data_IF_482405037983
#
_entry.id   IF_482405037983
#
_cell.length_a   1.000
_cell.length_b   1.000
_cell.length_c   1.000
_cell.angle_alpha   90.00
_cell.angle_beta   90.00
_cell.angle_gamma   90.00
#
_symmetry.space_group_name_H-M   'P 1'
#
loop_
_entity.id
_entity.type
_entity.pdbx_description
1 polymer ?
#
# COMPACT_ATOMS: atom_id res chain seq x y z
N UNK A 1 1.27 3.45 -8.85
CA UNK A 1 1.82 4.46 -8.90
C UNK A 1 3.10 4.40 -9.05
N UNK A 2 3.41 4.16 -9.79
CA UNK A 2 5.25 4.65 -9.94
C UNK A 2 5.34 5.18 -8.69
N UNK A 3 6.20 4.78 -8.02
CA UNK A 3 6.23 5.84 -6.78
C UNK A 3 7.72 6.83 -7.11
N UNK A 4 7.42 8.50 -6.92
CA UNK A 4 7.90 8.93 -7.06
C UNK A 4 8.59 9.95 -5.64
N UNK A 5 9.71 9.00 -5.09
CA UNK A 5 10.53 9.56 -3.96
C UNK A 5 10.22 11.26 -3.90
N UNK A 6 10.52 11.51 -2.75
CA UNK A 6 10.98 12.96 -3.20
C UNK A 6 12.24 13.42 -3.49
N UNK A 7 12.72 14.24 -3.89
CA UNK A 7 13.93 14.86 -4.19
C UNK A 7 15.15 14.40 -3.23
N UNK A 8 15.06 15.12 -2.03
CA UNK A 8 15.97 14.82 -1.05
C UNK A 8 16.07 13.29 -1.14
N UNK A 9 15.32 12.30 -1.08
CA UNK A 9 15.17 10.82 -0.39
C UNK A 9 16.26 10.01 -1.60
N UNK A 10 16.78 10.98 -2.71
CA UNK A 10 17.35 10.26 -3.82
C UNK A 10 18.85 11.03 -3.51
N UNK A 11 19.91 10.32 -4.05
CA UNK A 11 21.58 10.55 -4.30
C UNK A 11 21.54 9.98 -5.20
N UNK A 12 22.28 11.13 -6.53
CA UNK A 12 22.90 10.43 -7.36
C UNK A 12 24.62 10.07 -7.18
N UNK A 13 24.84 8.86 -7.82
CA UNK A 13 26.62 8.68 -7.95
C UNK A 13 27.14 8.37 -9.03
N UNK A 14 28.06 9.08 -9.42
CA UNK A 14 28.84 8.78 -10.71
C UNK A 14 29.81 8.00 -10.29
N UNK A 15 30.10 6.43 -10.65
CA UNK A 15 31.22 5.19 -10.56
C UNK A 15 32.16 5.90 -11.50
N UNK A 16 33.62 5.90 -11.12
CA UNK A 16 34.57 5.97 -11.65
C UNK A 16 35.43 4.82 -12.33
N UNK A 17 34.58 3.93 -12.08
CA UNK A 17 35.38 2.45 -12.38
C UNK A 17 34.25 1.70 -12.68
N UNK A 18 34.45 0.58 -13.48
CA UNK A 18 33.52 -0.99 -13.74
C UNK A 18 33.42 -2.04 -13.09
N UNK A 19 33.53 -2.25 -11.70
CA UNK A 19 33.34 -2.95 -10.82
C UNK A 19 31.68 -2.60 -10.03
N UNK A 20 31.14 -3.46 -10.01
CA UNK A 20 29.47 -2.97 -9.22
C UNK A 20 30.23 -2.36 -8.09
N UNK A 21 29.59 -1.33 -7.74
CA UNK A 21 29.61 -0.40 -6.48
C UNK A 21 29.45 -1.41 -4.73
N UNK A 22 30.73 -0.80 -3.97
CA UNK A 22 30.41 -1.83 -3.02
C UNK A 22 29.41 -0.72 -2.25
N UNK A 23 28.21 -0.93 -1.95
CA UNK A 23 27.73 0.27 -0.92
C UNK A 23 27.28 0.29 0.09
N UNK A 24 27.64 -1.48 1.33
CA UNK A 24 27.43 -1.36 2.01
C UNK A 24 28.49 -0.90 3.02
N UNK A 25 28.82 -0.10 4.19
CA UNK A 25 29.51 1.01 4.74
C UNK A 25 29.84 2.22 4.13
N UNK A 26 29.29 2.54 3.07
CA UNK A 26 29.05 3.91 2.28
C UNK A 26 28.23 4.98 3.31
N UNK A 27 28.90 6.23 3.52
CA UNK A 27 27.76 6.94 4.16
C UNK A 27 27.01 8.10 3.68
N UNK A 28 25.78 8.26 3.56
CA UNK A 28 24.84 8.95 2.75
C UNK A 28 23.98 10.09 4.01
N UNK A 29 23.34 11.00 3.31
CA UNK A 29 22.46 11.86 4.28
C UNK A 29 21.33 10.65 5.21
N UNK A 30 20.55 11.44 5.73
CA UNK A 30 19.70 10.78 6.76
C UNK A 30 18.22 10.85 6.00
N UNK A 31 18.27 11.48 5.18
CA UNK A 31 17.05 11.20 4.52
C UNK A 31 17.04 10.09 3.15
N UNK A 32 18.46 9.86 2.58
CA UNK A 32 18.30 8.97 1.92
C UNK A 32 17.88 7.84 1.78
N UNK A 33 17.33 7.31 0.33
CA UNK A 33 16.80 6.53 0.74
C UNK A 33 16.87 5.39 -0.87
N UNK A 34 17.31 6.15 -1.67
CA UNK A 34 17.62 6.00 -3.18
C UNK A 34 18.89 6.26 -3.27
N UNK A 35 19.20 5.57 -4.30
CA UNK A 35 20.62 5.56 -4.52
C UNK A 35 20.98 5.33 -6.20
N UNK A 36 21.05 6.78 -7.36
CA UNK A 36 20.94 6.33 -8.30
C UNK A 36 22.82 5.76 -8.61
N UNK A 37 22.89 5.23 -9.64
CA UNK A 37 24.57 4.97 -10.09
C UNK A 37 24.48 4.74 -11.16
N UNK A 38 25.28 5.67 -12.07
CA UNK A 38 26.06 6.19 -13.28
C UNK A 38 27.57 5.04 -13.64
N UNK A 39 27.21 4.15 -14.18
CA UNK A 39 28.23 3.15 -15.23
C UNK A 39 28.30 4.35 -16.04
N UNK A 40 29.75 2.99 -16.90
CA UNK A 40 29.45 3.99 -18.56
C UNK A 40 28.68 3.14 -19.56
N UNK A 41 28.04 1.90 -18.98
CA UNK A 41 27.12 1.44 -19.79
C UNK A 41 25.28 1.88 -19.22
N UNK A 42 25.54 2.84 -18.44
CA UNK A 42 24.21 3.17 -18.13
C UNK A 42 23.90 3.51 -16.21
N UNK A 43 22.42 4.14 -16.18
CA UNK A 43 22.13 4.28 -14.72
C UNK A 43 21.34 2.66 -14.13
N UNK A 44 21.49 2.73 -13.03
CA UNK A 44 21.10 1.52 -11.97
C UNK A 44 20.36 2.13 -10.62
N UNK A 45 19.47 1.67 -10.07
CA UNK A 45 18.81 2.45 -9.11
C UNK A 45 18.83 1.36 -7.96
N UNK A 46 19.01 1.64 -6.81
CA UNK A 46 19.24 0.95 -5.57
C UNK A 46 18.42 1.39 -4.63
N UNK A 47 17.60 0.53 -3.36
CA UNK A 47 17.16 0.86 -2.57
C UNK A 47 17.61 0.69 -1.21
N UNK A 48 17.87 1.35 -0.28
CA UNK A 48 19.08 1.39 0.79
C UNK A 48 18.86 1.21 2.15
N UNK A 49 18.74 0.51 3.03
CA UNK A 49 18.72 0.75 4.59
C UNK A 49 19.47 1.47 5.20
N UNK A 50 19.81 1.88 6.53
CA UNK A 50 21.01 3.19 7.23
C UNK A 50 20.47 2.30 8.19
N UNK A 51 21.71 2.90 9.02
CA UNK A 51 22.21 2.95 10.18
C UNK A 51 22.62 4.10 10.90
N UNK A 52 22.23 4.51 12.51
CA UNK A 52 22.74 5.44 12.68
C UNK A 52 22.05 6.52 13.00
N UNK A 53 21.85 7.62 14.29
CA UNK A 53 20.92 8.48 14.36
C UNK A 53 21.78 9.70 14.33
N UNK A 54 22.73 10.23 13.59
CA UNK A 54 23.13 11.16 12.88
C UNK A 54 22.38 11.73 11.56
N UNK A 55 23.12 13.41 11.07
CA UNK A 55 23.02 13.50 9.85
C UNK A 55 23.63 12.68 8.55
N UNK A 56 24.60 12.36 8.90
CA UNK A 56 25.00 11.26 8.15
C UNK A 56 25.14 9.73 8.49
N UNK A 57 24.49 8.79 7.62
CA UNK A 57 23.98 7.43 7.95
C UNK A 57 24.84 6.72 7.24
N UNK A 58 24.58 5.32 7.62
CA UNK A 58 25.57 4.05 7.23
C UNK A 58 24.81 3.14 6.31
N UNK A 59 25.26 2.72 5.20
CA UNK A 59 24.67 1.90 4.51
C UNK A 59 24.72 0.45 4.93
N UNK A 60 23.37 0.23 5.43
CA UNK A 60 23.73 -1.45 6.02
C UNK A 60 23.42 -2.94 5.18
N UNK A 61 22.38 -2.38 4.15
CA UNK A 61 21.94 -3.21 3.12
C UNK A 61 21.62 -2.30 2.33
N UNK A 62 21.33 -3.29 1.12
CA UNK A 62 20.68 -2.51 -0.51
C UNK A 62 19.79 -3.28 -1.19
N UNK A 63 18.75 -2.64 -1.74
CA UNK A 63 18.17 -4.10 -2.87
C UNK A 63 18.09 -2.86 -4.47
N UNK A 64 18.73 -4.21 -5.66
CA UNK A 64 19.30 -2.95 -7.05
C UNK A 64 17.72 -3.28 -7.38
N UNK A 65 16.72 -1.95 -7.65
CA UNK A 65 15.42 -1.87 -7.94
C UNK A 65 15.35 -2.10 -9.17
N UNK A 66 16.39 -1.50 -10.36
CA UNK A 66 16.40 -1.88 -11.48
C UNK A 66 18.10 -1.56 -11.76
N UNK A 67 18.26 -1.94 -13.30
CA UNK A 67 19.65 -2.51 -13.91
C UNK A 67 19.41 -1.28 -15.06
N UNK A 68 20.32 -1.10 -15.64
CA UNK A 68 20.63 -0.46 -17.03
C UNK A 68 20.01 -0.33 -17.76
N UNK A 69 19.29 -1.86 -18.23
CA UNK A 69 18.51 -2.02 -19.11
C UNK A 69 16.86 -2.08 -19.11
N UNK A 70 16.94 -1.60 -17.49
CA UNK A 70 15.48 -1.43 -16.69
C UNK A 70 15.51 0.28 -16.89
N UNK A 71 16.46 0.73 -16.73
CA UNK A 71 16.08 1.92 -16.11
C UNK A 71 16.89 3.53 -17.48
N UNK A 72 15.47 4.20 -17.59
CA UNK A 72 15.37 5.41 -18.69
C UNK A 72 15.91 6.43 -17.98
N UNK A 73 16.77 7.70 -19.12
CA UNK A 73 16.48 8.57 -18.70
C UNK A 73 15.89 9.76 -19.19
N UNK A 74 15.31 10.74 -18.29
CA UNK A 74 14.54 12.14 -19.50
C UNK A 74 15.08 13.30 -18.82
N UNK A 75 14.62 13.94 -19.49
CA UNK A 75 14.42 15.71 -19.01
C UNK A 75 12.94 15.86 -19.09
N UNK A 76 12.64 16.58 -17.92
CA UNK A 76 11.40 17.00 -17.73
C UNK A 76 11.86 18.52 -17.01
N UNK A 77 12.76 18.98 -17.22
CA UNK A 77 13.21 20.65 -17.02
C UNK A 77 12.07 21.72 -17.04
N UNK A 78 10.59 21.52 -17.47
CA UNK A 78 9.35 22.22 -17.29
C UNK A 78 8.50 21.70 -16.49
N UNK A 79 8.78 20.91 -15.27
CA UNK A 79 8.20 20.10 -14.12
C UNK A 79 8.42 20.32 -12.53
N UNK A 80 7.65 20.87 -12.07
CA UNK A 80 8.58 21.04 -10.40
C UNK A 80 8.65 19.41 -10.00
N UNK A 81 9.74 19.13 -9.18
CA UNK A 81 9.73 17.92 -8.99
C UNK A 81 9.04 17.09 -7.60
N UNK A 82 7.93 18.18 -7.36
CA UNK A 82 6.94 18.16 -6.14
C UNK A 82 5.99 17.42 -6.91
N UNK A 83 5.27 17.49 -8.13
CA UNK A 83 4.45 17.75 -9.18
C UNK A 83 4.36 16.13 -9.51
N UNK A 84 3.72 15.44 -8.39
CA UNK A 84 4.49 13.60 -8.76
C UNK A 84 3.01 12.95 -9.81
N UNK A 85 2.17 13.81 -9.73
CA UNK A 85 1.10 13.18 -10.52
C UNK A 85 1.44 13.32 -11.61
N UNK A 86 1.95 14.54 -12.46
CA UNK A 86 2.29 15.33 -13.80
C UNK A 86 3.60 14.51 -14.04
N UNK A 87 4.26 14.04 -13.34
CA UNK A 87 6.25 13.45 -13.76
C UNK A 87 5.35 12.54 -14.04
N UNK A 88 4.24 11.66 -13.46
CA UNK A 88 4.01 10.44 -13.53
C UNK A 88 3.40 9.98 -15.07
N UNK A 89 2.36 10.96 -15.18
CA UNK A 89 1.87 10.99 -16.27
C UNK A 89 2.54 11.58 -17.55
N UNK A 90 3.78 12.32 -17.86
CA UNK A 90 4.30 12.33 -18.29
C UNK A 90 5.51 11.09 -18.67
N UNK A 91 5.88 10.47 -17.79
CA UNK A 91 7.03 9.05 -17.86
C UNK A 91 6.04 8.32 -18.20
N UNK A 92 4.94 8.09 -17.62
CA UNK A 92 3.94 6.91 -18.30
C UNK A 92 4.08 6.51 -19.84
N UNK A 93 4.31 7.91 -20.11
CA UNK A 93 4.51 8.09 -22.06
C UNK A 93 5.72 6.92 -22.74
N UNK A 94 6.66 6.67 -21.83
CA UNK A 94 7.92 6.21 -22.53
C UNK A 94 7.66 4.88 -21.57
N UNK A 95 7.14 4.36 -20.92
CA UNK A 95 7.25 3.33 -20.42
C UNK A 95 7.32 1.94 -21.12
N UNK A 96 8.34 1.06 -21.21
CA UNK A 96 8.53 -0.22 -21.97
C UNK A 96 7.73 -1.04 -20.92
N UNK A 97 7.99 -2.72 -21.76
CA UNK A 97 7.30 -3.68 -20.73
C UNK A 97 8.67 -3.92 -19.38
N UNK A 98 9.63 -3.76 -19.80
CA UNK A 98 10.98 -3.82 -19.30
C UNK A 98 11.40 -2.38 -18.27
N UNK A 99 11.11 -1.24 -18.42
CA UNK A 99 11.39 0.00 -17.61
C UNK A 99 10.66 -0.42 -15.73
N UNK A 100 12.08 -0.36 -15.16
CA UNK A 100 11.10 -0.35 -13.81
C UNK A 100 11.85 1.03 -12.97
N UNK A 101 12.42 1.95 -13.81
CA UNK A 101 12.61 3.30 -13.22
C UNK A 101 12.75 4.40 -14.26
N UNK A 102 12.29 5.42 -14.26
CA UNK A 102 12.40 6.53 -15.25
C UNK A 102 13.41 7.49 -13.76
N UNK A 103 15.07 7.64 -14.36
CA UNK A 103 15.32 8.92 -13.79
C UNK A 103 15.15 10.37 -14.37
N UNK A 104 15.16 11.06 -14.47
CA UNK A 104 14.28 12.53 -14.86
C UNK A 104 15.26 13.65 -14.49
N UNK A 105 15.92 14.45 -15.17
CA UNK A 105 16.00 16.31 -14.83
C UNK A 105 14.56 16.64 -14.84
N UNK A 106 14.76 17.51 -13.54
CA UNK A 106 13.35 18.40 -13.77
C UNK A 106 13.86 20.17 -13.48
N UNK A 107 13.08 21.05 -13.42
CA UNK A 107 13.00 22.29 -12.69
C UNK A 107 14.45 22.32 -11.78
N UNK A 108 15.16 23.60 -11.94
CA UNK A 108 16.33 23.53 -11.23
C UNK A 108 17.11 22.50 -11.41
N UNK A 109 17.87 22.13 -12.16
CA UNK A 109 18.27 20.73 -12.35
C UNK A 109 18.53 19.62 -11.07
N UNK A 110 17.09 19.84 -10.82
CA UNK A 110 16.89 18.73 -9.71
C UNK A 110 16.87 16.66 -10.35
N UNK A 111 17.35 15.77 -9.83
CA UNK A 111 17.56 14.75 -10.01
C UNK A 111 16.69 13.58 -9.57
N UNK A 112 15.39 13.40 -10.17
CA UNK A 112 13.98 12.76 -9.74
C UNK A 112 14.12 11.33 -9.88
N UNK A 113 13.54 10.50 -9.13
CA UNK A 113 13.18 8.90 -9.67
C UNK A 113 11.88 8.77 -9.37
N UNK A 114 11.28 7.86 -10.91
CA UNK A 114 10.19 7.18 -11.04
C UNK A 114 10.28 5.74 -10.97
N UNK A 115 9.42 4.67 -9.86
CA UNK A 115 9.53 3.71 -9.85
C UNK A 115 8.64 3.08 -10.44
N UNK A 116 8.61 2.28 -10.78
CA UNK A 116 7.41 1.19 -11.42
C UNK A 116 7.31 0.25 -10.89
N UNK A 117 6.08 -0.68 -10.65
CA UNK A 117 5.90 -2.00 -10.37
C UNK A 117 6.21 -2.87 -11.55
N UNK A 118 6.37 -4.03 -11.43
CA UNK A 118 6.65 -5.11 -12.54
C UNK A 118 5.76 -5.38 -13.75
N UNK A 119 5.81 -5.57 -14.61
CA UNK A 119 4.40 -5.64 -15.66
C UNK A 119 4.03 -7.44 -15.06
N UNK A 120 2.41 -7.15 -15.38
CA UNK A 120 1.61 -8.44 -15.00
C UNK A 120 1.76 -8.72 -14.22
N UNK A 121 1.32 -7.77 -12.68
CA UNK A 121 1.10 -8.36 -11.33
C UNK A 121 -0.05 -8.72 -11.36
N UNK A 122 -0.99 -9.55 -10.29
CA UNK A 122 -2.06 -9.70 -10.32
C UNK A 122 -2.27 -9.47 -8.59
N UNK A 123 -3.59 -8.39 -8.22
CA UNK A 123 -3.67 -7.75 -7.10
C UNK A 123 -5.36 -8.17 -7.01
N UNK A 124 -5.32 -8.89 -5.48
CA UNK A 124 -6.60 -8.73 -5.02
C UNK A 124 -7.34 -7.77 -4.42
N UNK A 125 -8.10 -7.49 -4.37
CA UNK A 125 -8.92 -6.43 -3.38
C UNK A 125 -9.79 -6.46 -3.06
N UNK A 126 -9.90 -6.75 -2.01
CA UNK A 126 -10.79 -7.29 -1.00
C UNK A 126 -11.48 -6.20 -0.10
N UNK A 127 -12.52 -5.60 -0.48
CA UNK A 127 -13.49 -4.51 0.08
C UNK A 127 -14.90 -4.14 0.75
N UNK A 128 -15.26 -4.01 2.03
CA UNK A 128 -16.23 -4.43 2.43
C UNK A 128 -17.28 -3.06 2.19
N UNK A 129 -18.90 -3.31 2.25
CA UNK A 129 -19.32 -2.56 2.09
C UNK A 129 -21.01 -2.71 3.28
N UNK A 130 -21.79 -1.58 3.41
CA UNK A 130 -21.36 -0.43 3.68
C UNK A 130 -20.45 -0.29 4.89
N UNK A 131 -19.51 0.71 4.83
CA UNK A 131 -19.23 2.06 3.46
C UNK A 131 -19.26 1.41 2.17
N UNK A 132 -19.11 2.48 1.12
CA UNK A 132 -18.62 2.87 0.37
C UNK A 132 -17.57 1.94 -0.70
N UNK A 133 -17.61 0.71 -1.59
CA UNK A 133 -16.23 0.46 -2.01
C UNK A 133 -14.76 1.41 -1.85
N UNK A 134 -14.67 1.61 -1.12
CA UNK A 134 -13.48 3.01 -1.34
C UNK A 134 -12.07 2.43 -2.03
N UNK A 135 -11.66 1.03 -1.81
CA UNK A 135 -10.69 0.53 -2.81
C UNK A 135 -11.20 -0.01 -4.40
N UNK A 136 -12.20 -0.55 -4.71
CA UNK A 136 -12.69 -0.35 -5.76
C UNK A 136 -12.71 1.11 -6.77
N UNK A 137 -13.28 2.11 -5.80
CA UNK A 137 -13.11 3.77 -6.71
C UNK A 137 -11.65 3.75 -6.64
N UNK A 138 -10.80 3.60 -5.66
CA UNK A 138 -9.32 3.65 -6.44
C UNK A 138 -8.86 3.29 -7.14
N UNK A 139 -9.08 1.94 -7.49
CA UNK A 139 -8.68 1.02 -8.89
C UNK A 139 -9.12 1.79 -9.96
N UNK A 140 -10.20 2.23 -10.01
CA UNK A 140 -11.20 2.61 -11.15
C UNK A 140 -10.14 4.29 -11.51
N UNK A 141 -10.09 5.10 -10.42
CA UNK A 141 -9.16 5.94 -10.57
C UNK A 141 -8.28 5.93 -10.80
N UNK A 142 -7.59 4.85 -10.74
CA UNK A 142 -5.64 5.07 -10.97
C UNK A 142 -5.43 4.51 -12.23
N UNK A 143 -6.67 3.31 -12.87
CA UNK A 143 -6.70 3.16 -14.29
C UNK A 143 -6.89 3.51 -15.11
N UNK A 144 -7.90 4.52 -15.08
CA UNK A 144 -8.51 5.97 -15.44
C UNK A 144 -7.64 7.01 -16.01
N UNK A 145 -6.33 7.28 -15.03
CA UNK A 145 -5.48 8.18 -14.56
C UNK A 145 -4.27 7.51 -15.16
N UNK A 146 -4.17 6.43 -15.57
CA UNK A 146 -3.21 5.79 -16.42
C UNK A 146 -1.99 6.06 -14.93
N UNK A 147 -2.13 5.45 -13.83
CA UNK A 147 -1.27 5.76 -12.58
C UNK A 147 -0.88 3.78 -12.23
N UNK A 148 -1.53 3.06 -12.98
CA UNK A 148 -0.99 1.89 -12.92
C UNK A 148 -0.52 1.36 -14.03
N UNK A 149 0.18 0.47 -14.29
CA UNK A 149 0.43 0.15 -15.70
C UNK A 149 -0.43 -0.63 -16.19
N UNK A 150 -0.66 -0.91 -17.32
CA UNK A 150 -1.70 -1.49 -18.01
C UNK A 150 -2.17 -3.12 -17.85
N UNK A 151 -0.92 -3.66 -17.63
CA UNK A 151 -0.57 -5.37 -17.14
C UNK A 151 -0.91 -5.42 -15.60
N UNK A 152 -1.05 -4.78 -15.37
CA UNK A 152 -1.69 -4.74 -13.72
C UNK A 152 -3.30 -5.03 -13.73
N UNK A 153 -3.30 -6.62 -13.25
CA UNK A 153 -4.80 -7.02 -13.13
C UNK A 153 -5.13 -7.03 -11.58
N UNK A 154 -6.15 -6.63 -11.67
CA UNK A 154 -6.87 -6.52 -10.50
C UNK A 154 -8.44 -7.06 -10.51
N UNK A 155 -8.18 -8.06 -9.45
CA UNK A 155 -9.24 -8.84 -9.07
C UNK A 155 -10.59 -8.34 -7.57
N UNK A 156 -11.31 -7.97 -8.01
CA UNK A 156 -11.78 -6.80 -7.01
C UNK A 156 -13.39 -7.73 -6.44
N UNK A 157 -13.27 -7.85 -4.94
CA UNK A 157 -14.27 -8.61 -4.33
C UNK A 157 -14.64 -7.81 -3.36
N UNK A 158 -15.97 -7.75 -3.29
CA UNK A 158 -16.98 -6.53 -2.16
C UNK A 158 -17.68 -7.40 -1.27
N UNK A 159 -17.61 -6.90 -0.28
CA UNK A 159 -18.36 -8.06 0.64
C UNK A 159 -19.26 -7.13 1.43
N UNK A 160 -20.69 -7.82 1.00
CA UNK A 160 -22.30 -6.72 1.64
C UNK A 160 -22.49 -7.33 2.88
N UNK A 161 -21.91 -6.45 4.14
CA UNK A 161 -22.09 -6.95 5.85
C UNK A 161 -23.59 -7.44 6.14
N UNK A 162 -24.67 -6.45 5.18
CA UNK A 162 -25.86 -6.72 5.33
C UNK A 162 -26.65 -8.17 4.81
N UNK A 163 -25.54 -8.84 4.06
CA UNK A 163 -26.17 -10.32 3.55
C UNK A 163 -25.28 -11.00 4.67
N UNK A 164 -24.55 -10.56 5.34
CA UNK A 164 -23.45 -11.40 6.16
C UNK A 164 -24.71 -12.04 7.64
N UNK A 165 -25.80 -10.90 7.57
CA UNK A 165 -26.87 -10.99 8.80
C UNK A 165 -27.36 -11.87 8.97
N UNK A 166 -27.93 -12.78 9.90
CA UNK A 166 -28.25 -13.91 9.88
C UNK A 166 -29.75 -13.36 10.59
N UNK A 167 -30.71 -13.86 10.24
CA UNK A 167 -32.45 -13.51 11.05
C UNK A 167 -31.78 -13.84 12.22
N UNK A 168 -32.41 -12.35 13.46
CA UNK A 168 -31.47 -12.44 14.46
C UNK A 168 -33.12 -11.76 15.24
N UNK A 169 -32.95 -11.75 16.76
CA UNK A 169 -34.43 -11.60 17.61
C UNK A 169 -33.82 -10.30 18.58
N UNK A 170 -32.04 -10.26 18.33
CA UNK A 170 -31.28 -10.04 19.27
C UNK A 170 -31.16 -8.45 18.70
N UNK A 171 -30.83 -7.01 19.11
CA UNK A 171 -30.12 -5.93 18.49
C UNK A 171 -28.94 -6.28 17.91
N UNK A 172 -28.77 -5.76 16.65
CA UNK A 172 -27.24 -5.67 15.71
C UNK A 172 -26.83 -4.47 16.28
N UNK A 173 -25.66 -4.76 16.82
CA UNK A 173 -24.68 -3.94 16.59
C UNK A 173 -23.45 -3.94 15.08
N UNK A 174 -23.45 -2.92 14.98
CA UNK A 174 -22.56 -2.12 13.86
C UNK A 174 -21.14 -1.26 14.32
N UNK A 175 -20.17 -1.80 13.66
CA UNK A 175 -18.66 -0.79 13.86
C UNK A 175 -18.83 0.25 13.46
N UNK A 176 -19.42 0.97 12.91
CA UNK A 176 -19.83 2.89 12.54
C UNK A 176 -21.10 2.89 11.37
N UNK A 177 -21.61 4.04 11.92
CA UNK A 177 -22.93 4.47 11.59
C UNK A 177 -22.29 4.38 9.81
N UNK A 178 -23.22 3.83 8.94
CA UNK A 178 -24.05 3.29 7.78
C UNK A 178 -25.58 3.84 7.42
N UNK A 179 -25.84 4.23 6.39
CA UNK A 179 -27.10 4.19 5.53
C UNK A 179 -27.57 2.89 4.97
N UNK A 180 -27.76 2.19 6.25
CA UNK A 180 -28.56 0.84 6.56
C UNK A 180 -29.90 0.23 5.72
N UNK A 181 -30.66 1.14 5.87
CA UNK A 181 -31.86 1.37 6.01
C UNK A 181 -32.36 0.71 7.20
N UNK A 182 -32.29 0.06 8.39
CA UNK A 182 -32.26 -0.43 8.95
C UNK A 182 -32.29 -0.21 10.80
N UNK A 183 -33.07 0.22 11.34
CA UNK A 183 -32.77 0.38 12.64
C UNK A 183 -31.79 -0.25 13.70
N UNK A 184 -30.57 -0.12 13.81
CA UNK A 184 -29.21 -0.48 13.84
C UNK A 184 -28.69 0.35 15.20
N UNK A 185 -27.76 -0.43 16.04
CA UNK A 185 -26.91 0.33 17.22
C UNK A 185 -25.51 0.31 16.37
N UNK A 186 -24.98 1.42 16.74
CA UNK A 186 -23.77 1.54 16.00
C UNK A 186 -22.97 1.99 16.93
N UNK A 187 -21.59 1.34 17.23
CA UNK A 187 -20.60 1.71 17.94
C UNK A 187 -19.83 3.07 18.10
N UNK A 188 -19.85 3.93 17.08
CA UNK A 188 -19.53 5.16 16.70
C UNK A 188 -20.28 6.21 17.07
N UNK A 189 -21.91 5.82 17.89
CA UNK A 189 -22.70 6.84 17.70
C UNK A 189 -24.22 6.47 19.37
N UNK A 190 -23.60 4.88 19.49
CA UNK A 190 -24.38 4.60 20.78
C UNK A 190 -23.73 3.61 21.61
N UNK A 191 -22.61 4.28 22.05
CA UNK A 191 -21.56 3.81 22.86
C UNK A 191 -22.44 3.69 24.52
N UNK A 192 -23.60 4.68 25.30
CA UNK A 192 -23.93 4.49 26.36
C UNK A 192 -25.08 3.73 26.31
N UNK A 193 -25.99 3.51 24.62
CA UNK A 193 -26.52 2.43 24.97
C UNK A 193 -26.48 0.75 24.74
N UNK A 194 -25.19 0.77 24.26
CA UNK A 194 -24.41 -0.14 24.44
C UNK A 194 -23.83 -0.72 25.91
N UNK A 195 -23.01 0.72 26.59
CA UNK A 195 -23.40 -0.01 27.93
C UNK A 195 -24.35 -0.08 28.61
N UNK A 196 -25.54 -0.07 28.44
CA UNK A 196 -26.63 -0.13 28.94
C UNK A 196 -27.63 -1.38 28.46
N UNK A 197 -27.15 -2.30 27.59
CA UNK A 197 -27.98 -3.27 27.18
C UNK A 197 -27.52 -4.51 28.34
N UNK A 198 -28.44 -5.28 28.35
CA UNK A 198 -28.75 -6.08 28.95
C UNK A 198 -29.29 -7.35 28.52
N UNK A 199 -29.67 -7.38 27.64
CA UNK A 199 -29.70 -8.76 26.35
C UNK A 199 -28.62 -9.36 25.87
N UNK A 200 -28.09 -10.44 25.08
CA UNK A 200 -27.68 -10.52 23.99
C UNK A 200 -27.68 -9.89 22.70
N UNK A 201 -26.44 -10.18 22.49
CA UNK A 201 -26.75 -9.06 21.24
C UNK A 201 -25.86 -10.09 19.66
N UNK A 202 -25.80 -9.81 18.73
CA UNK A 202 -25.53 -9.52 17.35
C UNK A 202 -24.21 -8.90 17.27
N UNK A 203 -23.09 -9.07 17.34
CA UNK A 203 -22.29 -7.89 16.91
C UNK A 203 -21.34 -8.30 15.31
N UNK A 204 -21.69 -7.55 14.56
CA UNK A 204 -21.01 -7.44 13.13
C UNK A 204 -19.74 -6.65 13.26
N UNK A 205 -18.53 -7.10 13.16
CA UNK A 205 -17.22 -6.42 12.91
C UNK A 205 -16.10 -7.30 13.06
N UNK A 206 -14.78 -6.65 12.98
CA UNK A 206 -13.46 -7.45 13.53
C UNK A 206 -13.11 -7.49 15.04
N UNK A 207 -11.63 -8.46 14.67
CA UNK A 207 -11.67 -7.92 16.44
C UNK A 207 -11.30 -6.94 16.87
N UNK A 208 -10.94 -6.12 16.64
CA UNK A 208 -11.30 -4.64 17.48
C UNK A 208 -12.69 -4.50 17.51
N UNK A 209 -13.79 -4.49 16.79
CA UNK A 209 -14.82 -4.04 17.30
C UNK A 209 -15.59 -4.70 18.26
N UNK A 210 -15.15 -6.14 18.20
CA UNK A 210 -15.23 -6.99 19.55
C UNK A 210 -14.65 -6.67 20.64
N UNK A 211 -13.59 -6.74 20.84
CA UNK A 211 -12.70 -6.16 21.80
C UNK A 211 -13.33 -4.44 22.20
N UNK A 212 -13.38 -3.84 21.40
CA UNK A 212 -14.16 -2.26 21.84
C UNK A 212 -15.89 -2.37 22.75
N UNK A 213 -16.33 -3.42 22.19
CA UNK A 213 -17.82 -3.96 22.52
C UNK A 213 -17.37 -4.36 24.13
N UNK A 214 -16.74 -5.80 24.32
CA UNK A 214 -16.32 -5.56 25.28
C UNK A 214 -15.81 -5.03 26.76
N UNK A 215 -15.05 -3.80 26.29
CA UNK A 215 -14.73 -2.65 26.80
C UNK A 215 -15.50 -2.16 27.52
N UNK A 216 -16.78 -1.43 26.26
CA UNK A 216 -17.91 -0.80 26.86
C UNK A 216 -18.95 -1.77 27.62
N UNK A 217 -19.44 -3.14 27.65
CA UNK A 217 -19.57 -3.83 28.52
C UNK A 217 -19.38 -5.10 28.56
N UNK A 218 -18.45 -5.35 29.81
CA UNK A 218 -17.71 -6.23 29.71
C UNK A 218 -19.08 -7.60 30.04
N UNK A 219 -20.11 -7.84 30.15
CA UNK A 219 -20.85 -8.59 30.51
C UNK A 219 -21.88 -8.75 29.44
N UNK A 220 -22.16 -8.42 28.49
CA UNK A 220 -22.59 -8.78 27.47
C UNK A 220 -22.43 -10.16 26.62
N UNK A 221 -23.53 -10.78 26.31
CA UNK A 221 -23.56 -12.07 25.74
C UNK A 221 -23.31 -11.45 24.19
N UNK A 222 -22.68 -12.08 23.48
CA UNK A 222 -21.61 -11.88 22.18
C UNK A 222 -22.23 -12.63 20.63
N UNK A 223 -22.85 -12.98 20.11
CA UNK A 223 -23.32 -13.36 18.94
C UNK A 223 -22.24 -13.05 18.20
N UNK A 224 -20.89 -13.06 17.57
CA UNK A 224 -20.16 -12.71 16.46
C UNK A 224 -20.00 -13.24 15.30
N UNK A 225 -20.17 -12.32 14.35
CA UNK A 225 -19.85 -11.89 12.86
C UNK A 225 -18.83 -11.68 12.55
N UNK A 226 -17.53 -12.13 11.65
CA UNK A 226 -16.71 -11.53 11.69
C UNK A 226 -16.59 -11.55 10.53
N UNK A 227 -16.49 -9.81 10.00
CA UNK A 227 -16.56 -9.19 8.56
C UNK A 227 -15.01 -8.61 8.54
N UNK A 228 -14.05 -9.49 9.36
CA UNK A 228 -12.55 -8.42 8.86
C UNK A 228 -12.22 -8.70 7.47
N UNK A 229 -12.10 -7.92 6.81
CA UNK A 229 -11.47 -7.66 5.13
C UNK A 229 -9.94 -8.63 5.11
N UNK A 230 -8.95 -8.76 6.36
CA UNK A 230 -7.94 -9.47 5.97
C UNK A 230 -8.33 -11.00 5.76
N UNK A 231 -9.48 -11.31 7.05
CA UNK A 231 -9.98 -12.85 7.32
C UNK A 231 -10.27 -13.41 5.60
N UNK A 232 -11.45 -12.49 5.37
CA UNK A 232 -11.79 -12.67 4.01
C UNK A 232 -10.67 -13.16 2.81
N UNK A 233 -9.55 -11.93 2.68
CA UNK A 233 -8.50 -11.80 1.96
C UNK A 233 -7.72 -13.39 1.91
N UNK A 234 -7.73 -14.05 2.99
CA UNK A 234 -7.31 -15.43 3.35
C UNK A 234 -7.91 -16.37 3.02
N UNK A 235 -8.74 -16.46 3.19
CA UNK A 235 -10.14 -17.49 2.29
C UNK A 235 -9.99 -17.21 1.13
N UNK A 236 -9.73 -16.99 0.38
CA UNK A 236 -9.85 -16.22 -1.14
C UNK A 236 -9.34 -17.39 -1.55
N UNK A 237 -9.68 -17.86 -2.58
CA UNK A 237 -8.95 -19.61 -3.61
C UNK A 237 -8.57 -18.87 -4.79
N UNK A 238 -8.29 -17.57 -5.44
CA UNK A 238 -7.95 -17.19 -6.63
C UNK A 238 -6.30 -16.36 -6.32
N UNK A 239 -5.68 -16.78 -7.28
CA UNK A 239 -3.79 -16.81 -7.07
C UNK A 239 -3.97 -15.20 -7.49
N UNK A 240 -3.85 -14.31 -6.50
CA UNK A 240 -3.59 -13.03 -7.12
C UNK A 240 -1.45 -13.23 -6.29
N UNK A 241 -1.03 -12.21 -6.45
CA UNK A 241 0.29 -11.93 -6.32
C UNK A 241 0.56 -11.64 -4.50
N UNK A 242 -0.54 -10.79 -4.24
CA UNK A 242 -0.96 -10.02 -2.89
C UNK A 242 -2.43 -9.52 -2.98
N UNK A 243 -2.77 -9.08 -2.14
CA UNK A 243 -3.98 -8.52 -1.76
C UNK A 243 -4.24 -7.08 -1.16
N UNK A 244 -4.88 -6.10 -1.12
CA UNK A 244 -5.15 -5.07 -0.76
C UNK A 244 -6.22 -4.97 -0.17
N UNK A 245 -6.53 -4.75 1.46
CA UNK A 245 -8.12 -4.43 1.96
C UNK A 245 -7.50 -3.22 3.27
N UNK A 246 -8.50 -2.85 3.11
CA UNK A 246 -8.86 -1.80 4.68
C UNK A 246 -8.70 -2.13 5.93
N UNK A 247 -8.44 -1.49 6.43
CA UNK A 247 -8.27 -1.66 8.13
C UNK A 247 -8.31 -0.96 8.73
N UNK A 248 -8.98 -0.46 10.22
CA UNK A 248 -8.73 0.64 11.30
C UNK A 248 -7.55 0.96 11.91
N UNK A 249 -7.22 -0.65 12.46
CA UNK A 249 -5.74 -0.79 13.11
C UNK A 249 -4.54 0.24 11.97
N UNK A 250 -4.79 0.17 10.84
CA UNK A 250 -3.72 1.06 10.14
C UNK A 250 -3.65 2.26 9.77
N UNK A 251 -5.25 3.21 10.74
CA UNK A 251 -4.83 4.43 11.04
C UNK A 251 -4.13 4.66 12.13
N UNK A 252 -3.80 3.80 13.08
CA UNK A 252 -3.03 4.21 14.13
C UNK A 252 -1.73 3.72 13.40
N UNK A 253 -1.74 2.27 13.45
CA UNK A 253 -0.31 1.84 13.25
C UNK A 253 0.64 2.31 11.69
N UNK A 254 -0.02 2.97 11.21
CA UNK A 254 0.34 2.63 9.43
C UNK A 254 -0.12 1.72 8.61
N UNK A 255 0.52 1.75 7.44
CA UNK A 255 0.15 0.11 6.80
C UNK A 255 0.63 -0.60 6.92
N UNK A 256 -0.20 -1.78 7.85
CA UNK A 256 0.41 -2.87 7.91
C UNK A 256 0.32 -4.05 7.20
N UNK A 257 1.29 -4.98 7.48
CA UNK A 257 1.01 -6.24 6.54
C UNK A 257 0.98 -7.51 6.96
N UNK A 258 0.42 -8.26 6.36
CA UNK A 258 -0.22 -9.79 7.36
C UNK A 258 0.18 -11.15 5.74
N UNK A 259 1.05 -12.02 6.81
CA UNK A 259 1.07 -13.60 6.11
C UNK A 259 2.07 -12.95 4.51
N UNK A 260 3.02 -12.29 4.71
CA UNK A 260 3.80 -12.07 4.03
C UNK A 260 4.50 -12.90 3.14
N UNK A 261 4.90 -14.27 3.59
CA UNK A 261 5.48 -15.15 3.23
C UNK A 261 4.55 -16.52 2.32
N UNK A 262 3.21 -16.20 2.20
CA UNK A 262 2.49 -17.14 2.03
C UNK A 262 1.74 -16.16 1.12
N UNK A 263 0.90 -15.56 1.50
CA UNK A 263 -0.24 -14.62 1.61
C UNK A 263 -0.04 -13.35 1.46
N UNK A 264 0.82 -12.50 0.88
CA UNK A 264 0.89 -11.40 1.36
C UNK A 264 -0.35 -10.94 1.51
N UNK A 265 -0.99 -9.65 2.34
CA UNK A 265 -1.93 -8.63 2.40
C UNK A 265 -1.73 -7.35 3.40
N UNK A 266 -1.86 -6.14 2.11
CA UNK A 266 -1.69 -5.01 2.82
C UNK A 266 -2.97 -4.40 3.01
N UNK A 267 -2.72 -4.02 4.21
CA UNK A 267 -4.05 -3.29 5.03
C UNK A 267 -3.45 -1.85 4.78
N UNK A 268 -4.48 -0.74 4.82
CA UNK A 268 -4.34 -0.13 4.25
C UNK A 268 -5.24 0.91 4.94
N UNK A 269 -5.50 2.21 6.11
CA UNK A 269 -6.49 2.71 6.53
C UNK A 269 -7.21 2.82 5.79
N UNK A 270 -8.33 3.26 6.64
CA UNK A 270 -10.06 3.16 6.22
C UNK A 270 -10.57 4.14 4.59
N UNK A 271 -9.80 5.50 4.77
CA UNK A 271 -9.96 6.18 3.76
C UNK A 271 -8.41 5.92 3.33
N UNK A 272 -8.17 5.45 2.42
CA UNK A 272 -6.63 5.71 2.04
C UNK A 272 -6.30 6.20 0.95
N UNK A 273 -5.84 7.45 0.95
CA UNK A 273 -5.47 8.27 -0.14
C UNK A 273 -5.00 7.50 -1.82
N UNK A 274 -4.62 8.37 -2.72
CA UNK A 274 -4.48 7.24 -4.00
C UNK A 274 -3.28 6.81 -3.76
N UNK A 275 -2.21 8.22 -3.15
CA UNK A 275 -0.71 7.92 -3.18
C UNK A 275 -0.48 6.46 -2.27
N UNK A 276 -1.54 6.44 -1.00
CA UNK A 276 -1.29 4.99 -0.11
C UNK A 276 -1.83 3.63 -0.76
N UNK A 277 -2.68 4.28 -1.69
CA UNK A 277 -3.10 2.76 -2.53
C UNK A 277 -2.30 2.12 -3.31
N UNK A 278 -1.57 3.07 -3.85
CA UNK A 278 -0.77 2.68 -5.15
C UNK A 278 0.65 2.70 -4.38
N UNK A 279 1.43 3.08 -3.66
CA UNK A 279 2.04 2.54 -2.14
C UNK A 279 2.22 1.12 -2.54
N UNK A 280 0.86 0.51 -1.67
CA UNK A 280 0.71 -0.85 -1.39
C UNK A 280 1.16 -1.40 -2.80
N UNK A 281 0.17 -0.82 -4.21
CA UNK A 281 0.73 -1.89 -5.38
C UNK A 281 2.44 -2.18 -5.49
N UNK A 282 2.65 -1.33 -5.46
CA UNK A 282 4.38 -0.80 -5.51
C UNK A 282 5.06 -2.19 -4.48
N UNK A 283 4.64 -1.96 -3.27
CA UNK A 283 5.35 -2.99 -1.76
C UNK A 283 4.97 -4.37 -1.92
N UNK A 284 3.84 -4.55 -2.59
CA UNK A 284 2.90 -5.98 -2.85
C UNK A 284 3.98 -6.77 -3.93
N UNK A 285 4.38 -5.81 -5.23
CA UNK A 285 4.94 -6.48 -6.17
C UNK A 285 6.23 -6.27 -5.69
N UNK A 286 7.25 -5.65 -4.58
CA UNK A 286 9.00 -5.78 -4.18
C UNK A 286 9.03 -7.34 -3.30
N UNK A 287 7.68 -7.76 -2.60
CA UNK A 287 7.46 -8.68 -1.44
C UNK A 287 7.64 -10.48 -2.74
N UNK A 288 6.71 -9.78 -3.87
CA UNK A 288 6.40 -11.52 -5.06
C UNK A 288 7.98 -11.37 -5.31
N UNK A 289 8.88 -10.44 -5.49
CA UNK A 289 10.07 -10.41 -6.22
C UNK A 289 11.44 -10.87 -5.42
N UNK A 290 11.18 -10.71 -4.17
CA UNK A 290 12.18 -10.49 -3.21
C UNK A 290 11.76 -12.56 -2.44
N UNK A 291 10.51 -13.04 -2.58
CA UNK A 291 10.07 -14.56 -2.11
C UNK A 291 10.59 -15.05 -3.34
N UNK A 292 11.24 -14.59 -4.33
CA UNK A 292 11.52 -15.63 -5.66
C UNK A 292 13.17 -15.41 -5.81
N UNK A 293 13.59 -14.60 -5.37
CA UNK A 293 15.30 -13.83 -5.02
C UNK A 293 16.04 -14.88 -4.28
N UNK A 294 16.91 -15.70 -4.55
CA UNK A 294 17.49 -16.41 -3.49
C UNK A 294 18.77 -15.62 -3.09
N UNK A 295 18.44 -14.78 -2.03
CA UNK A 295 19.73 -14.39 -1.14
C UNK A 295 19.13 -14.52 -0.19
#
# INVERSE_FOLDING_TARGET
>A
MPRVPHPQQVNFIKAKQENKPILKGRSVFHTTKYLIIQSNTGLSVYQIKTTGNSLIRTITSYIQLSDENQTITLDFSDIDPTEKIEIIKKAAKYLKKETRSIVFKSKFEHIGLVLFEPPNIKVGIVDIIPPPAKLQDQVQRAQKQGLVRKETKFQIKTIDILKEIPPTNYPVVFPCSASTGKKLIFLDADAQKIRNLNKPITIIGCPVTFETIKELNPKIPMQKIDVCPTHYARKETTKNDFYIVRCCRASIQGTQMYSPKTKPIIALEWEPTMENFLDAIYQGALIKNCANSPF
#
